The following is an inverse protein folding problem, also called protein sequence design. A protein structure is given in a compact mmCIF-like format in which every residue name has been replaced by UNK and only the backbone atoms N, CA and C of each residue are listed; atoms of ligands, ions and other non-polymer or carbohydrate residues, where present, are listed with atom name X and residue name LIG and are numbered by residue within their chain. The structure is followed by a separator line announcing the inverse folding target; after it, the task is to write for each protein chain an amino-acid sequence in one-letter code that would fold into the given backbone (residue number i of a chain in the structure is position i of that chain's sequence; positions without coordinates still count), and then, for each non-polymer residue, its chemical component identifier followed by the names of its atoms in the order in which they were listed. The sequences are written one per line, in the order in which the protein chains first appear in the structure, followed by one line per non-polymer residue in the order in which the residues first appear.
data_IF_069557334497
#
_entry.id   IF_069557334497
#
_cell.length_a   1.000
_cell.length_b   1.000
_cell.length_c   1.000
_cell.angle_alpha   90.00
_cell.angle_beta   90.00
_cell.angle_gamma   90.00
#
_symmetry.space_group_name_H-M   'P 1'
#
loop_
_entity.id
_entity.type
_entity.pdbx_description
1 polymer ?
#
# COMPACT_ATOMS: atom_id res chain seq x y z
N UNK A 1 -13.93 18.47 17.72
CA UNK A 1 -13.74 18.28 16.59
C UNK A 1 -13.47 17.18 15.64
N UNK A 2 -13.90 16.73 14.88
CA UNK A 2 -13.91 15.74 14.07
C UNK A 2 -12.49 15.17 13.60
N UNK A 3 -11.92 14.22 14.07
CA UNK A 3 -10.71 13.73 13.25
C UNK A 3 -10.42 12.39 13.28
N UNK A 4 -10.16 12.26 11.89
CA UNK A 4 -10.00 10.82 10.98
C UNK A 4 -8.36 10.79 10.95
N UNK A 5 -7.81 9.20 10.81
CA UNK A 5 -6.32 8.77 11.14
C UNK A 5 -6.91 8.41 9.38
N UNK A 6 -6.05 8.23 8.78
CA UNK A 6 -5.22 8.07 7.43
C UNK A 6 -4.43 7.18 7.46
N UNK A 7 -4.01 6.06 6.85
CA UNK A 7 -2.93 5.80 6.61
C UNK A 7 -2.66 5.04 5.20
N UNK A 8 -1.11 5.40 4.68
CA UNK A 8 -0.89 5.71 3.22
C UNK A 8 -1.00 3.74 2.83
N UNK A 9 -0.83 4.11 1.98
CA UNK A 9 -0.43 2.30 1.13
C UNK A 9 0.91 2.35 0.42
N UNK A 10 1.44 1.62 -0.40
CA UNK A 10 2.77 1.32 -0.87
C UNK A 10 3.05 2.52 -1.84
N UNK A 11 4.31 2.87 -1.94
CA UNK A 11 5.04 4.37 -2.63
C UNK A 11 5.41 5.15 -1.88
N UNK A 12 4.78 5.70 -0.01
CA UNK A 12 5.35 6.41 0.79
C UNK A 12 6.70 5.93 1.45
N UNK A 13 6.71 4.20 1.37
CA UNK A 13 8.40 4.17 2.15
C UNK A 13 9.35 5.08 1.66
N UNK A 14 10.15 5.46 2.02
CA UNK A 14 11.47 6.10 2.59
C UNK A 14 12.72 5.53 3.70
N UNK A 15 13.84 5.28 2.71
CA UNK A 15 15.09 5.11 3.73
C UNK A 15 15.10 6.14 4.55
N UNK A 16 15.47 5.51 6.01
CA UNK A 16 15.35 6.49 7.11
C UNK A 16 14.03 6.49 8.11
N UNK A 17 13.14 6.11 6.99
CA UNK A 17 11.55 6.55 7.77
C UNK A 17 11.52 6.18 9.40
N UNK A 18 11.07 6.73 10.56
CA UNK A 18 10.63 5.74 11.93
C UNK A 18 12.01 6.10 12.44
N UNK A 19 13.32 6.37 11.78
CA UNK A 19 14.17 6.28 13.09
C UNK A 19 14.08 7.09 14.23
N UNK A 20 13.51 8.40 14.09
CA UNK A 20 13.38 9.10 15.12
C UNK A 20 12.83 8.70 16.12
N UNK A 21 11.55 7.91 15.60
CA UNK A 21 10.32 7.01 16.63
C UNK A 21 11.32 6.25 17.17
N UNK A 22 11.92 5.57 16.60
CA UNK A 22 12.88 4.47 16.63
C UNK A 22 14.04 4.87 18.66
N UNK A 23 14.47 6.16 18.33
CA UNK A 23 15.50 6.95 19.22
C UNK A 23 14.93 7.48 20.33
N UNK A 24 14.09 8.02 19.96
CA UNK A 24 13.14 8.76 20.82
C UNK A 24 11.54 8.45 21.51
N UNK A 25 11.50 6.92 21.34
CA UNK A 25 9.96 7.13 21.73
C UNK A 25 10.12 5.39 22.48
N UNK A 26 9.79 4.95 23.32
CA UNK A 26 9.96 3.43 23.83
C UNK A 26 8.89 2.38 23.49
N UNK A 27 7.93 2.88 22.78
CA UNK A 27 7.03 2.46 21.93
C UNK A 27 8.07 2.26 20.65
N UNK A 28 8.69 3.16 19.43
CA UNK A 28 8.97 2.91 18.67
C UNK A 28 10.06 1.81 18.80
N UNK A 29 11.27 1.33 19.88
CA UNK A 29 11.98 0.60 20.48
C UNK A 29 11.83 -0.69 20.52
N UNK A 30 10.25 -0.31 20.97
CA UNK A 30 9.78 -1.86 21.25
C UNK A 30 9.15 -2.66 19.67
N UNK A 31 8.16 -2.10 19.47
CA UNK A 31 7.98 -2.14 18.01
C UNK A 31 9.20 -2.54 16.93
N UNK A 32 9.81 -1.48 16.47
CA UNK A 32 10.85 -2.36 15.85
C UNK A 32 11.37 -3.54 16.46
N UNK A 33 11.40 -3.82 17.39
CA UNK A 33 12.09 -4.91 17.88
C UNK A 33 11.62 -6.29 17.72
N UNK A 34 10.73 -5.85 18.15
CA UNK A 34 9.23 -7.05 17.68
C UNK A 34 8.90 -7.28 16.57
N UNK A 35 9.07 -6.16 15.22
CA UNK A 35 8.88 -6.38 14.01
C UNK A 35 10.18 -7.23 13.45
N UNK A 36 11.59 -7.25 13.76
CA UNK A 36 12.54 -7.73 13.79
C UNK A 36 12.45 -9.89 13.82
N UNK A 37 11.86 -9.65 15.11
CA UNK A 37 11.47 -11.20 15.18
C UNK A 37 10.45 -11.62 14.78
N UNK A 38 9.51 -10.98 14.53
CA UNK A 38 8.29 -11.27 13.62
C UNK A 38 8.61 -11.90 11.95
N UNK A 39 9.12 -10.48 11.79
CA UNK A 39 9.86 -11.11 10.43
C UNK A 39 10.83 -11.94 10.45
N UNK A 40 11.49 -12.62 11.19
CA UNK A 40 12.08 -13.41 11.22
C UNK A 40 13.78 -12.75 10.46
N UNK A 41 13.87 -11.29 10.11
CA UNK A 41 14.75 -10.60 9.48
C UNK A 41 14.97 -9.45 10.20
N UNK A 42 16.58 -8.68 10.00
CA UNK A 42 16.25 -7.39 10.34
C UNK A 42 15.80 -6.42 9.52
N UNK A 43 14.83 -6.17 9.51
CA UNK A 43 13.67 -5.06 8.96
C UNK A 43 14.16 -4.05 9.00
N UNK A 44 14.45 -3.47 10.51
CA UNK A 44 14.50 -2.61 10.63
C UNK A 44 16.01 -2.11 10.29
N UNK A 45 16.81 -2.77 9.90
CA UNK A 45 18.03 -2.21 9.47
C UNK A 45 17.97 -1.93 7.79
N UNK A 46 16.92 -2.72 7.10
CA UNK A 46 16.25 -2.07 5.74
C UNK A 46 15.87 -1.05 5.77
N UNK A 47 14.64 -0.42 6.81
CA UNK A 47 13.98 0.60 6.47
C UNK A 47 15.33 1.88 7.00
N UNK A 48 16.14 1.51 8.16
CA UNK A 48 16.65 2.80 8.49
C UNK A 48 17.84 3.20 7.37
N UNK A 49 18.78 2.02 7.13
CA UNK A 49 19.90 2.24 6.31
C UNK A 49 19.73 2.00 4.83
N UNK A 50 18.39 1.05 4.33
CA UNK A 50 18.26 0.97 3.31
C UNK A 50 19.01 -0.39 2.33
N UNK A 51 19.55 -0.62 1.42
CA UNK A 51 19.32 0.38 0.12
C UNK A 51 17.94 0.51 -0.64
N UNK A 52 17.77 1.56 -1.18
CA UNK A 52 16.14 2.06 -1.21
C UNK A 52 15.76 1.00 -2.62
N UNK A 53 16.17 0.20 -3.32
CA UNK A 53 15.61 -0.73 -4.19
C UNK A 53 15.31 -1.82 -3.23
N UNK A 54 15.90 -2.32 -2.06
CA UNK A 54 15.42 -3.37 -1.61
C UNK A 54 13.77 -2.82 -0.64
N UNK A 55 13.96 -1.70 0.22
CA UNK A 55 12.98 -1.20 0.57
C UNK A 55 11.79 -0.89 -0.46
N UNK A 56 12.45 -0.54 -1.59
CA UNK A 56 11.03 -0.83 -2.74
C UNK A 56 10.59 -1.77 -3.15
N UNK A 57 11.02 -2.83 -2.84
CA UNK A 57 10.35 -4.63 -2.79
C UNK A 57 9.38 -4.86 -2.08
N UNK A 58 8.20 -5.38 -2.88
CA UNK A 58 6.89 -5.48 -1.93
C UNK A 58 7.15 -6.27 -0.75
N UNK A 59 7.67 -7.20 -0.67
CA UNK A 59 8.23 -8.24 0.71
C UNK A 59 8.71 -6.87 1.84
N UNK A 60 9.26 -6.20 1.34
CA UNK A 60 9.76 -5.38 2.90
C UNK A 60 9.05 -3.88 2.77
N UNK A 61 8.60 -3.04 1.28
CA UNK A 61 7.87 -1.93 1.40
C UNK A 61 6.87 -2.25 2.65
N UNK A 62 6.16 -3.32 2.49
CA UNK A 62 4.51 -3.47 3.02
C UNK A 62 4.61 -3.57 4.56
N UNK A 63 5.38 -4.34 5.03
CA UNK A 63 5.99 -4.43 6.40
C UNK A 63 6.66 -3.02 6.60
N UNK A 64 7.15 -2.17 6.41
CA UNK A 64 7.88 -1.49 6.75
C UNK A 64 7.37 0.06 6.81
N UNK A 65 5.90 -0.01 5.88
CA UNK A 65 5.00 1.31 6.08
C UNK A 65 3.95 0.56 7.08
N UNK A 66 3.41 -0.77 7.28
CA UNK A 66 2.57 -0.76 8.65
C UNK A 66 3.54 -0.88 9.96
N UNK A 67 4.74 -0.78 10.42
CA UNK A 67 5.31 -0.83 11.50
C UNK A 67 5.26 0.74 11.66
N UNK A 68 5.60 1.58 10.86
CA UNK A 68 5.83 3.09 10.88
C UNK A 68 4.65 3.63 11.10
N UNK A 69 3.28 3.24 10.67
CA UNK A 69 2.06 3.53 10.41
C UNK A 69 1.20 3.30 11.94
N UNK A 70 1.81 2.04 11.90
CA UNK A 70 0.93 1.52 13.52
C UNK A 70 1.75 2.81 15.27
N UNK A 71 3.30 2.76 14.78
CA UNK A 71 3.60 3.05 15.65
C UNK A 71 3.15 4.81 16.00
N UNK A 72 3.38 5.20 14.67
CA UNK A 72 2.92 6.91 15.06
C UNK A 72 1.17 7.32 15.02
N UNK A 73 0.29 5.78 15.30
CA UNK A 73 -0.89 5.62 15.38
C UNK A 73 -0.85 5.55 16.83
N UNK A 74 -0.28 5.03 17.39
CA UNK A 74 -0.20 4.65 18.84
C UNK A 74 0.50 5.86 19.58
N UNK A 75 1.39 6.35 19.23
CA UNK A 75 2.00 7.50 19.73
C UNK A 75 1.00 8.76 19.71
N UNK A 76 -0.03 8.61 18.86
CA UNK A 76 -0.97 9.70 18.72
C UNK A 76 -2.33 9.57 19.89
N UNK A 77 -2.43 7.91 19.94
CA UNK A 77 -3.61 8.09 20.84
C UNK A 77 -2.62 8.05 22.34
N UNK A 78 -1.55 7.63 22.50
CA UNK A 78 -1.21 7.60 23.92
C UNK A 78 -0.96 9.54 24.32
N UNK A 79 -1.01 10.56 23.15
CA UNK A 79 -1.10 11.61 23.62
C UNK A 79 -2.26 12.45 23.56
N UNK A 80 -3.55 11.12 23.55
CA UNK A 80 -5.05 11.79 23.64
C UNK A 80 -5.87 12.00 22.28
N UNK A 81 -4.62 12.19 21.26
CA UNK A 81 -5.39 12.36 19.99
C UNK A 81 -6.84 11.04 19.55
N UNK A 82 -7.39 10.46 19.76
CA UNK A 82 -8.90 9.50 19.71
C UNK A 82 -9.68 10.00 18.18
N UNK A 83 -9.41 9.47 17.33
CA UNK A 83 -10.11 9.25 16.36
C UNK A 83 -11.46 9.08 16.08
N UNK A 84 -12.65 9.57 15.37
CA UNK A 84 -13.57 9.02 15.68
C UNK A 84 -13.91 7.92 14.05
N UNK A 85 -13.01 8.18 13.52
CA UNK A 85 -13.01 7.05 12.17
C UNK A 85 -11.53 6.95 11.73
N UNK A 86 -10.91 5.48 11.31
CA UNK A 86 -9.73 4.85 10.60
C UNK A 86 -10.30 4.79 9.13
N UNK A 87 -8.76 4.89 8.25
CA UNK A 87 -9.18 4.74 7.21
C UNK A 87 -7.42 4.03 6.50
N UNK A 88 -7.72 3.07 5.51
CA UNK A 88 -6.33 3.08 4.66
C UNK A 88 -6.33 2.74 3.47
N UNK A 89 -5.53 3.19 2.63
CA UNK A 89 -5.17 2.65 1.49
C UNK A 89 -4.67 1.82 1.22
N UNK A 90 -4.88 0.46 0.88
CA UNK A 90 -4.23 -0.96 0.19
C UNK A 90 -3.84 -1.40 1.60
N UNK A 91 -2.35 -1.64 1.24
CA UNK A 91 -1.96 -1.96 2.76
C UNK A 91 -2.29 -1.03 4.43
N UNK A 92 -2.43 0.43 3.82
CA UNK A 92 -3.23 0.87 4.93
C UNK A 92 -4.14 0.94 5.97
N UNK A 93 -5.03 0.11 4.87
CA UNK A 93 -6.38 -0.65 6.03
C UNK A 93 -5.61 -1.74 7.40
N UNK A 94 -4.59 -2.22 6.74
CA UNK A 94 -4.02 -3.24 7.78
C UNK A 94 -3.55 -2.18 9.20
N UNK A 95 -3.35 -1.22 8.97
CA UNK A 95 -2.75 -0.27 9.80
C UNK A 95 -3.97 0.10 10.38
N UNK A 96 -5.10 1.32 9.58
CA UNK A 96 -6.30 1.28 10.33
C UNK A 96 -6.67 -0.11 11.19
N UNK A 97 -7.14 -0.93 10.72
CA UNK A 97 -7.37 -1.89 11.80
C UNK A 97 -6.85 -2.63 12.81
N UNK A 98 -5.49 -2.34 13.11
CA UNK A 98 -4.89 -2.19 14.49
C UNK A 98 -4.86 -1.07 15.56
N UNK A 99 -5.48 -0.06 14.69
CA UNK A 99 -5.41 1.15 15.14
C UNK A 99 -6.91 1.36 15.71
N UNK A 100 -7.82 0.75 15.12
CA UNK A 100 -9.11 1.12 16.13
C UNK A 100 -9.39 -0.65 16.80
N UNK A 101 -8.09 -1.04 17.34
CA UNK A 101 -8.19 -2.13 17.79
C UNK A 101 -8.84 -3.27 17.19
N UNK A 102 -8.83 -3.73 15.90
CA UNK A 102 -9.69 -5.26 15.44
C UNK A 102 -8.21 -5.77 15.51
N UNK A 103 -7.43 -5.97 15.72
CA UNK A 103 -6.08 -6.89 15.72
C UNK A 103 -5.28 -6.60 16.32
N UNK A 104 -4.02 -7.19 17.17
CA UNK A 104 -2.52 -6.92 17.51
C UNK A 104 -1.81 -6.54 16.74
N UNK A 105 -0.86 -5.83 17.20
CA UNK A 105 0.42 -5.30 15.95
C UNK A 105 0.81 -6.59 15.67
N UNK A 106 1.12 -7.72 16.35
CA UNK A 106 1.78 -8.93 16.07
C UNK A 106 0.76 -9.44 14.96
N UNK A 107 -0.27 -9.87 15.29
CA UNK A 107 -1.13 -10.48 13.80
C UNK A 107 -1.19 -9.53 12.69
N UNK A 108 -1.53 -8.57 12.80
CA UNK A 108 -1.48 -7.23 11.75
C UNK A 108 -0.27 -7.48 11.17
N UNK A 109 1.09 -7.43 11.75
CA UNK A 109 2.66 -7.74 10.90
C UNK A 109 2.49 -8.87 10.21
N UNK A 110 2.36 -10.20 10.81
CA UNK A 110 2.21 -11.49 10.35
C UNK A 110 1.12 -11.62 8.99
N UNK A 111 -0.31 -10.76 9.34
CA UNK A 111 -1.16 -10.92 7.87
C UNK A 111 -0.15 -9.67 6.59
N UNK A 112 0.33 -8.80 7.40
CA UNK A 112 0.99 -8.23 6.58
C UNK A 112 2.06 -8.80 5.56
N UNK A 113 3.81 -9.22 6.80
CA UNK A 113 4.13 -10.25 6.06
C UNK A 113 3.61 -11.69 4.55
N UNK A 114 2.26 -11.91 4.88
CA UNK A 114 2.00 -12.90 4.42
C UNK A 114 1.37 -12.49 2.99
N UNK A 115 0.55 -11.46 3.39
CA UNK A 115 0.20 -10.72 2.19
C UNK A 115 1.26 -10.47 1.35
N UNK A 116 2.65 -9.63 1.52
CA UNK A 116 3.71 -9.02 1.02
C UNK A 116 4.33 -10.29 -0.13
N UNK A 117 4.45 -12.04 0.63
CA UNK A 117 4.56 -12.87 0.21
C UNK A 117 3.83 -13.45 -1.09
N UNK A 118 2.74 -13.56 -0.60
CA UNK A 118 1.58 -13.99 -2.17
C UNK A 118 1.64 -13.19 -2.64
N UNK A 119 2.01 -11.76 -2.83
CA UNK A 119 1.80 -10.69 -3.71
C UNK A 119 3.17 -10.78 -4.37
N UNK A 120 4.39 -11.06 -3.95
CA UNK A 120 5.37 -11.36 -4.83
C UNK A 120 5.73 -12.51 -5.43
N UNK A 121 5.29 -13.70 -5.00
CA UNK A 121 4.88 -15.30 -5.51
C UNK A 121 4.23 -14.99 -6.84
N UNK A 122 2.55 -13.77 -6.61
CA UNK A 122 1.85 -13.65 -7.92
C UNK A 122 2.17 -13.04 -8.79
N UNK A 123 3.05 -11.97 -8.76
CA UNK A 123 3.83 -10.57 -9.89
C UNK A 123 4.48 -11.92 -10.33
N UNK A 124 5.55 -12.66 -9.77
CA UNK A 124 6.63 -13.40 -9.86
C UNK A 124 5.74 -14.58 -11.17
N UNK A 125 4.98 -15.67 -10.74
CA UNK A 125 4.06 -16.59 -11.47
C UNK A 125 3.03 -15.75 -12.66
N UNK A 126 2.84 -14.63 -12.80
CA UNK A 126 1.89 -14.11 -13.61
C UNK A 126 2.34 -12.61 -13.25
N UNK A 127 3.35 -11.99 -14.33
CA UNK A 127 3.67 -10.61 -14.89
C UNK A 127 2.78 -9.66 -15.28
N UNK A 128 2.10 -8.60 -14.07
CA UNK A 128 1.54 -7.66 -14.73
C UNK A 128 2.05 -6.37 -14.61
N UNK A 129 1.19 -5.42 -14.96
CA UNK A 129 1.62 -3.94 -14.19
C UNK A 129 0.51 -3.06 -14.43
N UNK A 130 0.24 -1.61 -13.76
CA UNK A 130 -0.82 -0.98 -13.48
C UNK A 130 -0.24 0.31 -14.31
N UNK A 131 -1.71 0.54 -14.03
CA UNK A 131 -1.99 1.76 -14.67
C UNK A 131 -2.67 3.43 -14.33
N UNK A 132 -2.35 4.15 -13.57
CA UNK A 132 -2.99 5.09 -13.04
C UNK A 132 -3.87 6.09 -14.43
N UNK A 133 -5.27 6.19 -14.12
CA UNK A 133 -5.96 7.18 -15.67
C UNK A 133 -6.72 8.39 -15.09
N UNK A 134 -6.55 9.38 -15.34
CA UNK A 134 -7.14 10.50 -14.76
C UNK A 134 -8.18 11.24 -15.43
N UNK A 135 -9.47 11.64 -14.71
CA UNK A 135 -10.16 12.53 -15.75
C UNK A 135 -11.17 11.71 -16.70
N UNK A 136 -11.20 10.61 -16.46
CA UNK A 136 -12.43 9.50 -16.60
C UNK A 136 -13.11 9.06 -15.61
N UNK A 137 -14.50 8.61 -16.12
CA UNK A 137 -15.43 8.24 -14.75
C UNK A 137 -14.88 6.45 -14.52
N UNK A 138 -15.31 6.33 -13.75
CA UNK A 138 -15.07 4.66 -12.93
C UNK A 138 -16.02 3.52 -14.57
N UNK A 139 -17.16 4.40 -14.91
CA UNK A 139 -18.29 3.28 -15.78
C UNK A 139 -17.03 3.43 -17.60
N UNK A 140 -16.60 4.44 -17.94
CA UNK A 140 -15.77 4.28 -19.27
C UNK A 140 -14.43 3.55 -18.97
N UNK A 141 -13.88 3.85 -17.79
CA UNK A 141 -12.73 2.95 -17.92
C UNK A 141 -13.13 1.50 -17.91
N UNK A 142 -14.36 1.00 -17.05
CA UNK A 142 -14.63 -0.70 -17.00
C UNK A 142 -14.98 -0.88 -17.99
N UNK A 143 -16.10 -0.10 -18.85
CA UNK A 143 -15.81 -0.24 -20.65
C UNK A 143 -14.95 -0.45 -21.17
N UNK A 144 -13.53 0.21 -21.27
CA UNK A 144 -12.99 0.08 -21.77
C UNK A 144 -12.10 -1.04 -21.17
N UNK A 145 -11.53 -0.92 -20.28
CA UNK A 145 -11.36 -2.52 -19.67
C UNK A 145 -12.03 -3.68 -20.17
N UNK A 146 -13.10 -3.65 -19.84
CA UNK A 146 -14.05 -5.31 -20.90
C UNK A 146 -13.96 -5.08 -21.93
N UNK A 147 -13.72 -4.42 -23.23
CA UNK A 147 -13.59 -4.10 -24.25
C UNK A 147 -12.35 -4.79 -24.77
N UNK A 148 -11.12 -4.47 -24.07
CA UNK A 148 -10.08 -4.70 -24.31
C UNK A 148 -9.79 -5.77 -24.20
N UNK A 149 -10.17 -6.49 -22.89
CA UNK A 149 -9.67 -7.95 -22.36
C UNK A 149 -10.75 -9.33 -23.35
N UNK A 150 -9.46 -9.90 -23.63
CA UNK A 150 -9.83 -11.30 -23.83
C UNK A 150 -9.00 -12.53 -22.99
N UNK A 151 -9.13 -13.11 -24.14
CA UNK A 151 -8.38 -14.80 -23.30
C UNK A 151 -7.38 -14.87 -23.00
N UNK A 152 -7.11 -14.52 -21.64
CA UNK A 152 -5.20 -14.26 -21.24
C UNK A 152 -4.97 -13.36 -21.83
N UNK A 153 -5.81 -12.08 -22.18
CA UNK A 153 -5.12 -10.79 -22.24
C UNK A 153 -6.32 -9.80 -20.92
N UNK A 154 -6.16 -9.92 -19.76
CA UNK A 154 -6.93 -9.32 -18.91
C UNK A 154 -6.38 -8.19 -18.67
N UNK A 155 -7.59 -7.58 -18.50
CA UNK A 155 -6.81 -5.82 -17.51
C UNK A 155 -8.71 -5.52 -16.97
N UNK A 156 -8.72 -5.10 -15.60
CA UNK A 156 -9.17 -4.96 -14.56
C UNK A 156 -8.84 -3.25 -14.11
N UNK A 157 -10.05 -2.44 -13.74
CA UNK A 157 -9.98 -1.24 -12.75
C UNK A 157 -9.80 -2.05 -11.42
N UNK A 158 -8.43 -1.42 -10.92
CA UNK A 158 -8.69 -2.14 -9.73
C UNK A 158 -8.32 -1.20 -8.33
N UNK A 159 -8.09 -0.07 -8.47
CA UNK A 159 -8.21 1.41 -7.62
C UNK A 159 -9.32 2.24 -7.89
N UNK A 160 -10.30 2.40 -7.27
CA UNK A 160 -10.99 3.68 -7.77
C UNK A 160 -10.39 4.51 -6.40
N UNK A 161 -9.15 5.57 -6.54
CA UNK A 161 -8.99 6.31 -5.93
C UNK A 161 -9.51 8.17 -5.54
N UNK A 162 -9.98 8.40 -6.23
CA UNK A 162 -11.11 9.15 -6.21
C UNK A 162 -12.18 8.93 -7.63
N UNK A 163 -13.27 10.23 -7.60
CA UNK A 163 -14.05 10.26 -8.63
C UNK A 163 -13.39 9.97 -10.12
N UNK A 164 -12.15 11.05 -10.27
CA UNK A 164 -11.15 11.75 -11.26
C UNK A 164 -9.85 10.18 -11.33
N UNK A 165 -9.56 9.63 -10.32
CA UNK A 165 -8.61 8.96 -10.28
C UNK A 165 -9.02 7.23 -10.56
N UNK A 166 -8.60 6.35 -11.36
CA UNK A 166 -8.54 4.96 -11.34
C UNK A 166 -7.66 4.23 -11.72
N UNK A 167 -7.21 3.10 -10.85
CA UNK A 167 -6.13 2.67 -11.64
C UNK A 167 -6.52 1.13 -11.96
N UNK A 168 -5.95 0.85 -13.06
CA UNK A 168 -6.20 -0.24 -13.96
C UNK A 168 -4.90 -1.14 -13.82
N UNK A 169 -4.86 -2.84 -13.79
CA UNK A 169 -4.33 -3.83 -13.27
C UNK A 169 -4.47 -5.01 -14.44
N UNK A 170 -3.05 -5.23 -14.77
CA UNK A 170 -3.89 -6.21 -15.71
C UNK A 170 -2.20 -6.78 -16.50
N UNK A 171 -2.29 -7.86 -17.84
CA UNK A 171 -1.46 -8.05 -18.79
C UNK A 171 -0.79 -6.88 -18.84
N UNK A 172 0.91 -6.79 -19.37
CA UNK A 172 1.22 -5.34 -19.45
C UNK A 172 1.08 -4.93 -21.01
N UNK A 173 0.59 -6.22 -21.68
CA UNK A 173 0.34 -5.67 -23.20
C UNK A 173 -1.26 -5.01 -23.02
N UNK A 174 -1.85 -6.03 -22.35
CA UNK A 174 -3.60 -4.97 -22.22
C UNK A 174 -3.41 -3.88 -21.45
N UNK A 175 -3.09 -3.98 -20.67
CA UNK A 175 -2.69 -2.01 -19.84
C UNK A 175 -1.83 -1.62 -20.65
N UNK A 176 -1.21 -1.44 -21.38
CA UNK A 176 -0.69 -0.55 -22.52
C UNK A 176 -2.07 -0.27 -23.49
N UNK A 177 -2.47 -1.18 -24.02
CA UNK A 177 -3.56 -0.92 -24.95
C UNK A 177 -5.17 -0.01 -24.54
N UNK A 178 -4.98 -0.63 -22.97
CA UNK A 178 -6.16 0.32 -22.39
C UNK A 178 -5.71 1.88 -22.14
N UNK A 179 -4.47 2.20 -22.28
CA UNK A 179 -3.95 3.49 -21.88
C UNK A 179 -4.30 4.00 -23.12
N UNK A 180 -3.90 3.29 -24.43
CA UNK A 180 -3.92 4.23 -25.69
C UNK A 180 -5.28 4.45 -25.34
N UNK A 181 -6.42 3.72 -25.33
CA UNK A 181 -8.26 3.82 -25.19
C UNK A 181 -8.37 4.96 -24.79
N UNK A 182 -8.15 4.64 -22.85
CA UNK A 182 -7.88 6.25 -22.41
C UNK A 182 -7.83 7.39 -23.16
N UNK A 183 -6.26 7.86 -23.53
CA UNK A 183 -6.08 8.77 -23.71
C UNK A 183 -7.04 9.49 -25.21
N UNK A 184 -7.21 8.60 -25.76
CA UNK A 184 -8.05 8.74 -27.26
C UNK A 184 -9.35 8.99 -26.74
N UNK A 185 -9.70 8.36 -25.95
CA UNK A 185 -10.95 9.19 -25.18
C UNK A 185 -11.39 10.17 -24.42
N UNK A 186 -9.96 10.24 -24.13
CA UNK A 186 -10.45 12.53 -23.36
C UNK A 186 -9.64 11.94 -22.00
N UNK A 187 -8.45 10.51 -21.56
CA UNK A 187 -8.49 10.83 -20.34
C UNK A 187 -7.14 11.88 -20.05
N UNK A 188 -7.84 13.01 -18.77
CA UNK A 188 -6.55 13.91 -18.86
C UNK A 188 -5.05 13.75 -18.56
N UNK A 189 -5.05 12.65 -18.18
CA UNK A 189 -3.58 12.11 -17.80
C UNK A 189 -3.38 10.41 -17.63
N UNK A 190 -2.73 9.66 -18.17
CA UNK A 190 -2.12 8.48 -18.39
C UNK A 190 -0.81 7.85 -17.48
N UNK A 191 0.02 7.24 -17.06
CA UNK A 191 0.88 7.52 -15.64
C UNK A 191 0.80 5.57 -15.40
#
# INVERSE_FOLDING_TARGET
MFTAFLFPGQGSQKVSMGYDLYKQTDIGKEYFNLANDIMGSDIKDIIFNGPDETLKETLYTQPAIYIVSVIIGKILLDKGCKPEMVAGHSLGEYSACTISGSFSFENGLSLVKLRAENMQIAGKTNPGTMAAIIGMSFEDIQHICTTTSKKNFIVVPANHNSPNQIVISGNKSAVKETMEHARNSGARLVK
#
